data_IF_669974191705
#
_entry.id   IF_669974191705
#
_cell.length_a   1.000
_cell.length_b   1.000
_cell.length_c   1.000
_cell.angle_alpha   90.00
_cell.angle_beta   90.00
_cell.angle_gamma   90.00
#
_symmetry.space_group_name_H-M   'P 1'
#
loop_
_entity.id
_entity.type
_entity.pdbx_description
1 polymer ?
#
# COMPACT_ATOMS: atom_id res chain seq x y z
N UNK A 1 -15.76 18.74 -18.63
CA UNK A 1 -14.36 18.41 -17.79
C UNK A 1 -13.62 19.31 -17.73
N UNK A 2 -13.08 20.10 -17.03
CA UNK A 2 -12.35 20.93 -16.92
C UNK A 2 -10.88 20.11 -16.02
N UNK A 3 -9.88 20.85 -16.55
CA UNK A 3 -8.73 20.34 -16.25
C UNK A 3 -7.67 21.13 -14.84
N UNK A 4 -9.10 21.83 -14.22
CA UNK A 4 -8.74 22.69 -12.84
C UNK A 4 -8.67 21.97 -11.40
N UNK A 5 -7.37 21.75 -10.60
CA UNK A 5 -7.75 20.88 -9.23
C UNK A 5 -8.35 21.38 -8.39
N UNK A 6 -8.44 21.01 -6.88
CA UNK A 6 -8.97 21.32 -6.14
C UNK A 6 -7.39 21.27 -5.04
N UNK A 7 -7.22 22.17 -4.97
CA UNK A 7 -5.89 22.37 -3.46
C UNK A 7 -6.22 22.45 -2.42
N UNK A 8 -5.72 21.56 -1.78
CA UNK A 8 -5.58 21.28 -0.29
C UNK A 8 -4.08 21.19 0.30
N UNK A 9 -3.88 22.83 1.41
CA UNK A 9 -2.76 22.89 2.00
C UNK A 9 -2.96 22.19 3.54
N UNK A 10 -2.21 21.07 4.04
CA UNK A 10 -2.23 20.70 5.31
C UNK A 10 -1.11 20.93 6.03
N UNK A 11 -0.45 21.20 7.29
CA UNK A 11 0.41 21.59 8.12
C UNK A 11 0.83 20.26 8.72
N UNK A 12 1.88 19.87 8.23
CA UNK A 12 1.93 18.51 8.94
C UNK A 12 2.20 18.53 10.70
N UNK A 13 1.63 17.29 11.03
CA UNK A 13 1.63 17.51 12.70
C UNK A 13 2.22 15.83 12.90
N UNK A 14 3.63 16.46 14.47
CA UNK A 14 4.19 15.21 14.99
C UNK A 14 3.58 13.84 14.88
N UNK A 15 2.39 13.66 14.86
CA UNK A 15 1.52 12.08 14.90
C UNK A 15 1.08 11.52 13.41
N UNK A 16 1.47 12.75 12.36
CA UNK A 16 0.77 11.78 11.19
C UNK A 16 2.16 11.36 10.39
N UNK A 17 1.76 10.07 10.52
CA UNK A 17 2.89 8.66 10.20
C UNK A 17 2.85 8.43 8.78
N UNK A 18 1.89 8.93 7.84
CA UNK A 18 2.11 8.34 6.54
C UNK A 18 0.84 8.93 5.40
N UNK A 19 1.09 9.00 4.26
CA UNK A 19 0.14 9.24 3.28
C UNK A 19 -0.38 8.47 2.14
N UNK A 20 -1.54 7.64 1.93
CA UNK A 20 -1.71 6.71 0.91
C UNK A 20 -1.77 7.57 -0.33
N UNK A 21 -1.62 7.66 -1.55
CA UNK A 21 -1.85 8.19 -3.15
C UNK A 21 -2.39 7.10 -3.56
N UNK A 22 -3.65 7.26 -3.90
CA UNK A 22 -4.14 5.90 -5.12
C UNK A 22 -5.21 6.31 -6.11
N UNK A 23 -5.35 5.76 -6.99
CA UNK A 23 -6.33 5.58 -8.22
C UNK A 23 -7.75 5.31 -7.45
N UNK A 24 -8.87 5.56 -7.58
CA UNK A 24 -10.05 4.81 -7.85
C UNK A 24 -10.17 3.76 -7.68
N UNK A 25 -9.95 3.00 -8.77
CA UNK A 25 -9.25 1.43 -8.45
C UNK A 25 -9.08 0.52 -7.16
N UNK A 26 -8.19 1.41 -6.35
CA UNK A 26 -8.11 1.14 -4.92
C UNK A 26 -9.13 1.53 -4.22
N UNK A 27 -9.65 2.56 -4.20
CA UNK A 27 -10.47 3.20 -3.26
C UNK A 27 -12.42 2.28 -3.73
N UNK A 28 -12.97 1.98 -4.76
CA UNK A 28 -14.08 1.29 -5.19
C UNK A 28 -13.35 -0.39 -3.92
N UNK A 29 -12.57 -0.88 -4.17
CA UNK A 29 -12.27 -1.96 -3.18
C UNK A 29 -11.81 -2.04 -1.99
N UNK A 30 -11.41 -0.81 -1.17
CA UNK A 30 -11.00 -0.76 0.44
C UNK A 30 -11.72 0.57 0.60
N UNK A 31 -11.83 0.55 2.10
CA UNK A 31 -12.41 1.82 2.27
C UNK A 31 -10.89 2.41 3.01
N UNK A 32 -11.04 3.91 3.27
CA UNK A 32 -9.97 4.72 3.99
C UNK A 32 -9.09 4.02 5.30
N UNK A 33 -10.57 3.06 5.77
CA UNK A 33 -10.07 2.66 7.03
C UNK A 33 -9.15 1.59 7.33
N UNK A 34 -9.76 0.60 6.32
CA UNK A 34 -9.14 -0.41 5.50
C UNK A 34 -7.42 -0.75 5.38
N UNK A 35 -7.51 0.78 4.17
CA UNK A 35 -5.78 1.01 3.66
C UNK A 35 -5.45 1.10 4.66
N UNK A 36 -6.02 2.28 5.80
CA UNK A 36 -5.23 2.75 7.11
C UNK A 36 -4.28 0.87 7.99
N UNK A 37 -5.48 0.26 8.11
CA UNK A 37 -5.05 -0.66 9.00
C UNK A 37 -4.35 -1.82 8.26
N UNK A 38 -4.26 -1.58 7.00
CA UNK A 38 -2.78 -2.75 6.07
C UNK A 38 -1.68 -2.06 6.10
N UNK A 39 -1.73 -0.26 6.35
CA UNK A 39 -0.42 0.34 6.12
C UNK A 39 -0.07 0.41 7.73
N UNK A 40 -0.96 -0.22 8.80
CA UNK A 40 -0.17 -0.14 10.13
C UNK A 40 -0.16 -1.71 10.78
N UNK A 41 -0.51 -2.53 10.35
CA UNK A 41 -0.39 -4.04 10.63
C UNK A 41 1.09 -4.35 10.01
N UNK A 42 1.21 -4.02 8.64
CA UNK A 42 2.31 -4.31 8.19
C UNK A 42 3.78 -4.28 7.71
N UNK A 43 4.34 -4.58 7.59
CA UNK A 43 6.05 -3.89 7.58
C UNK A 43 6.33 -3.16 6.43
N UNK A 44 6.78 -1.70 6.25
CA UNK A 44 6.99 -0.86 5.06
C UNK A 44 7.29 -1.39 4.05
N UNK A 45 8.13 -2.29 3.88
CA UNK A 45 8.04 -3.07 2.56
C UNK A 45 7.76 -3.60 2.14
N UNK A 46 7.46 -3.33 0.69
CA UNK A 46 6.36 -4.20 -0.38
C UNK A 46 4.90 -3.71 0.22
N UNK A 47 4.88 -2.45 1.13
CA UNK A 47 3.45 -1.80 1.40
C UNK A 47 2.02 -1.71 0.79
N UNK A 48 3.00 -1.21 -0.67
CA UNK A 48 2.12 -0.77 -1.66
C UNK A 48 1.68 -1.75 -2.63
N UNK A 49 2.46 -2.85 -2.49
CA UNK A 49 1.75 -4.29 -3.29
C UNK A 49 0.82 -4.94 -2.40
N UNK A 50 1.17 -5.19 -1.15
CA UNK A 50 -0.04 -5.34 -0.33
C UNK A 50 -1.59 -4.64 -0.44
N UNK A 51 -1.21 -3.34 -0.38
CA UNK A 51 -2.38 -2.84 -0.36
C UNK A 51 -3.06 -3.17 -1.97
N UNK A 52 -2.27 -3.23 -3.15
CA UNK A 52 -3.08 -3.59 -4.29
C UNK A 52 -3.53 -5.20 -4.57
N UNK A 53 -2.78 -6.09 -3.77
CA UNK A 53 -3.22 -7.33 -3.44
C UNK A 53 -4.66 -7.35 -2.68
N UNK A 54 -4.46 -6.87 -1.50
CA UNK A 54 -5.86 -6.99 -0.81
C UNK A 54 -7.14 -6.38 -1.00
N UNK A 55 -7.11 -5.00 -1.99
CA UNK A 55 -7.65 -4.58 -3.22
C UNK A 55 -8.58 -5.84 -4.03
N UNK A 56 -7.49 -6.43 -4.94
CA UNK A 56 -7.94 -7.10 -5.92
C UNK A 56 -8.36 -8.76 -4.99
N UNK A 57 -8.22 -9.08 -3.94
CA UNK A 57 -8.93 -10.27 -3.17
C UNK A 57 -10.10 -9.36 -2.94
N UNK A 58 -10.39 -8.26 -1.96
CA UNK A 58 -11.53 -7.93 -2.31
C UNK A 58 -12.74 -7.55 -3.33
N UNK A 59 -11.83 -7.57 -4.40
CA UNK A 59 -12.71 -7.40 -5.75
C UNK A 59 -13.40 -9.05 -6.41
N UNK A 60 -12.29 -10.13 -6.27
CA UNK A 60 -12.33 -11.45 -6.55
C UNK A 60 -13.62 -12.07 -5.50
N UNK A 61 -13.89 -11.47 -4.14
CA UNK A 61 -14.78 -11.81 -3.14
C UNK A 61 -16.70 -11.40 -3.54
N UNK A 62 -16.06 -9.74 -3.94
CA UNK A 62 -17.49 -9.44 -4.27
C UNK A 62 -17.86 -9.53 -6.27
N UNK A 63 -17.27 -10.71 -6.64
CA UNK A 63 -17.52 -11.39 -7.68
C UNK A 63 -17.76 -12.89 -7.92
N UNK A 64 -17.43 -13.55 -6.28
CA UNK A 64 -17.28 -14.88 -6.18
C UNK A 64 -16.33 -15.80 -6.77
N UNK A 65 -14.76 -15.01 -7.26
CA UNK A 65 -14.09 -15.51 -7.45
C UNK A 65 -12.60 -15.62 -7.14
N UNK A 66 -11.76 -16.34 -7.52
CA UNK A 66 -10.18 -16.60 -7.05
C UNK A 66 -9.54 -15.35 -6.99
N UNK A 67 -8.77 -15.26 -6.36
CA UNK A 67 -7.65 -13.92 -6.51
C UNK A 67 -6.50 -14.67 -7.67
N UNK A 68 -6.28 -15.85 -8.31
CA UNK A 68 -5.60 -15.70 -9.60
C UNK A 68 -5.97 -15.74 -10.66
N UNK A 69 -7.78 -15.88 -10.94
CA UNK A 69 -8.95 -15.50 -11.99
C UNK A 69 -8.81 -14.23 -12.27
N UNK A 70 -9.02 -13.75 -11.14
CA UNK A 70 -9.17 -12.33 -11.05
C UNK A 70 -7.78 -11.51 -11.91
N UNK A 71 -6.59 -12.29 -11.27
CA UNK A 71 -5.60 -11.58 -12.15
C UNK A 71 -4.96 -11.92 -13.27
N UNK A 72 -5.69 -13.19 -14.05
CA UNK A 72 -5.50 -13.46 -15.39
C UNK A 72 -6.75 -12.79 -15.66
N UNK A 73 -7.53 -12.16 -15.97
CA UNK A 73 -8.41 -11.59 -16.59
C UNK A 73 -7.92 -11.26 -17.54
N UNK A 74 -8.31 -10.69 -19.01
CA UNK A 74 -7.75 -10.36 -20.48
C UNK A 74 -8.45 -9.21 -20.20
N UNK A 75 -7.04 -8.33 -20.61
CA UNK A 75 -7.38 -6.88 -21.34
C UNK A 75 -9.13 -6.72 -22.11
N UNK A 76 -9.82 -6.07 -21.81
CA UNK A 76 -11.20 -5.69 -22.14
C UNK A 76 -12.64 -6.19 -21.19
N UNK A 77 -12.69 -7.05 -20.94
CA UNK A 77 -13.52 -7.58 -19.74
C UNK A 77 -12.79 -6.97 -18.67
N UNK A 78 -11.50 -6.77 -18.07
CA UNK A 78 -11.09 -6.81 -17.18
C UNK A 78 -11.74 -5.58 -16.24
N UNK A 79 -12.43 -4.88 -16.94
CA UNK A 79 -12.70 -3.50 -16.31
C UNK A 79 -14.49 -3.66 -15.58
N UNK A 80 -15.03 -4.63 -15.97
CA UNK A 80 -15.88 -5.22 -15.05
C UNK A 80 -15.98 -5.64 -13.71
N UNK A 81 -14.70 -6.26 -13.42
CA UNK A 81 -13.87 -6.91 -12.37
C UNK A 81 -13.20 -5.81 -11.57
N UNK A 82 -12.48 -5.06 -12.00
CA UNK A 82 -11.54 -4.33 -11.26
C UNK A 82 -10.87 -2.80 -12.49
N UNK A 83 -10.36 -1.97 -12.25
CA UNK A 83 -9.39 -0.59 -12.79
C UNK A 83 -8.45 -1.36 -12.55
N UNK A 84 -7.91 -0.36 -13.42
CA UNK A 84 -6.07 0.12 -12.93
C UNK A 84 -6.13 0.56 -11.40
N UNK A 85 -5.13 -0.20 -10.76
CA UNK A 85 -4.91 0.07 -9.05
C UNK A 85 -3.55 0.77 -9.18
N UNK A 86 -3.45 1.84 -8.97
CA UNK A 86 -2.13 2.68 -8.89
C UNK A 86 -2.26 2.91 -7.07
N UNK A 87 -1.03 2.82 -6.60
CA UNK A 87 -0.91 2.75 -5.14
C UNK A 87 0.40 3.38 -5.26
N UNK A 88 0.33 4.62 -4.22
CA UNK A 88 2.02 5.11 -3.77
C UNK A 88 1.57 5.52 -1.99
N UNK A 89 2.39 5.17 -1.32
CA UNK A 89 2.74 5.44 0.46
C UNK A 89 4.04 6.07 0.51
N UNK A 90 3.72 7.29 1.17
CA UNK A 90 4.91 8.30 1.71
C UNK A 90 4.60 8.05 3.27
N UNK A 91 6.20 7.52 4.22
CA UNK A 91 6.19 7.99 5.17
C UNK A 91 6.68 8.95 5.73
N UNK A 92 6.29 9.51 6.54
CA UNK A 92 6.01 10.99 6.90
C UNK A 92 7.05 10.87 8.74
N UNK A 93 7.30 10.39 9.23
CA UNK A 93 7.97 9.60 10.62
C UNK A 93 9.09 9.60 10.21
N UNK A 94 10.22 10.57 11.03
CA UNK A 94 11.36 10.42 10.76
C UNK A 94 11.92 9.62 12.04
N UNK A 95 13.05 8.59 12.30
CA UNK A 95 13.81 7.86 12.81
C UNK A 95 14.68 9.15 14.00
N UNK A 96 14.11 9.14 14.82
CA UNK A 96 14.47 10.13 16.25
C UNK A 96 15.76 9.55 16.37
N UNK A 97 16.53 9.85 15.66
CA UNK A 97 18.46 9.74 16.35
C UNK A 97 18.35 9.72 17.68
N UNK A 98 19.06 8.70 18.50
CA UNK A 98 19.15 8.75 19.56
C UNK A 98 20.14 9.78 19.87
N UNK A 99 20.38 10.61 21.17
CA UNK A 99 21.08 11.61 21.34
C UNK A 99 22.33 11.24 21.84
N UNK A 100 22.78 9.90 21.97
CA UNK A 100 23.88 9.92 22.78
C UNK A 100 24.39 8.46 22.21
N UNK A 101 25.32 8.85 20.86
CA UNK A 101 26.29 7.54 19.69
C UNK A 101 27.38 8.82 19.04
N UNK A 102 28.27 9.31 19.53
CA UNK A 102 29.34 8.87 18.72
C UNK A 102 29.99 7.61 17.95
N UNK A 103 29.79 7.35 16.80
CA UNK A 103 30.57 7.21 15.88
C UNK A 103 29.65 7.41 14.56
N UNK A 104 30.81 7.13 13.61
CA UNK A 104 30.69 7.12 12.25
C UNK A 104 29.40 6.14 11.44
N UNK A 105 29.28 6.81 10.30
CA UNK A 105 29.03 6.09 9.04
C UNK A 105 27.88 6.68 8.34
N UNK A 106 28.94 6.84 6.78
CA UNK A 106 28.61 7.53 5.39
C UNK A 106 26.19 8.11 5.88
N UNK A 107 26.86 9.15 4.97
CA UNK A 107 25.17 9.65 4.87
C UNK A 107 24.46 9.14 4.23
N UNK A 108 22.81 8.89 4.50
CA UNK A 108 22.57 8.11 4.20
C UNK A 108 20.78 8.67 4.31
N UNK A 109 20.89 9.52 3.73
CA UNK A 109 19.79 10.67 2.68
C UNK A 109 20.48 11.27 1.13
N UNK A 110 20.28 10.27 0.42
CA UNK A 110 20.73 10.37 -0.98
C UNK A 110 18.78 10.33 -1.29
N UNK A 111 18.42 11.57 -1.44
CA UNK A 111 16.85 11.90 -1.70
C UNK A 111 16.78 11.43 -3.56
N UNK A 112 17.49 10.72 -3.67
CA UNK A 112 17.79 10.25 -5.42
C UNK A 112 17.86 8.64 -5.27
N UNK A 113 18.11 7.92 -4.17
CA UNK A 113 18.09 6.82 -3.74
C UNK A 113 16.40 5.94 -3.99
N UNK A 114 16.24 5.35 -4.97
CA UNK A 114 14.73 5.11 -5.45
C UNK A 114 14.47 3.02 -4.46
N UNK A 115 13.87 3.83 -3.38
CA UNK A 115 13.60 2.84 -2.00
C UNK A 115 13.84 1.25 -2.76
N UNK A 116 14.51 0.11 -2.06
CA UNK A 116 14.15 -1.14 -2.83
C UNK A 116 13.38 -1.91 -3.35
N UNK A 117 12.36 -1.26 -3.20
CA UNK A 117 11.13 -1.92 -3.22
C UNK A 117 10.14 -1.08 -4.45
N UNK A 118 11.03 -0.15 -5.10
CA UNK A 118 9.95 0.16 -6.21
C UNK A 118 9.56 -1.10 -7.28
N UNK A 119 10.48 -2.16 -7.16
CA UNK A 119 10.52 -3.36 -7.95
C UNK A 119 10.33 -4.75 -7.17
N UNK A 120 9.97 -4.58 -5.93
CA UNK A 120 10.04 -5.94 -4.76
C UNK A 120 9.54 -6.92 -5.74
N UNK A 121 10.86 -7.01 -5.74
CA UNK A 121 10.00 -8.35 -6.74
C UNK A 121 10.85 -9.91 -5.67
N UNK A 122 9.52 -10.74 -5.93
CA UNK A 122 9.27 -11.87 -5.70
C UNK A 122 9.38 -11.89 -4.01
N UNK A 123 8.34 -11.41 -3.16
CA UNK A 123 7.99 -12.11 -1.49
C UNK A 123 7.04 -12.52 -1.97
N UNK A 124 6.82 -13.64 -2.08
CA UNK A 124 5.32 -14.46 -2.36
C UNK A 124 5.75 -15.26 -0.93
N UNK A 125 6.61 -15.18 -0.23
CA UNK A 125 6.87 -15.36 1.62
C UNK A 125 6.19 -14.47 2.12
N UNK A 126 5.13 -14.47 2.70
CA UNK A 126 4.52 -14.37 3.82
C UNK A 126 2.62 -14.31 3.61
N UNK A 127 2.11 -15.61 3.14
CA UNK A 127 1.17 -16.20 4.16
C UNK A 127 1.33 -16.93 5.09
N UNK A 128 1.24 -16.24 6.15
CA UNK A 128 1.09 -16.81 7.26
C UNK A 128 -0.62 -16.37 7.66
N UNK A 129 -1.14 -17.19 7.27
CA UNK A 129 -2.41 -17.56 7.72
C UNK A 129 -2.56 -17.25 8.97
N UNK A 130 -3.20 -16.03 9.57
CA UNK A 130 -3.78 -15.90 10.44
C UNK A 130 -5.38 -16.74 10.73
N UNK A 131 -5.49 -18.05 10.39
CA UNK A 131 -6.48 -18.77 10.61
C UNK A 131 -7.26 -18.59 12.29
N UNK A 132 -8.27 -18.12 12.01
CA UNK A 132 -8.93 -17.64 13.04
C UNK A 132 -10.35 -19.39 13.40
N UNK A 133 -9.05 -20.19 14.55
CA UNK A 133 -9.94 -21.27 14.20
C UNK A 133 -11.35 -21.15 15.09
N UNK A 134 -11.63 -21.46 14.71
CA UNK A 134 -13.39 -21.62 14.98
C UNK A 134 -13.09 -22.76 16.71
N UNK A 135 -13.85 -21.73 17.41
CA UNK A 135 -13.90 -22.82 19.02
C UNK A 135 -15.51 -22.63 18.96
N UNK A 136 -16.00 -24.21 19.18
CA UNK A 136 -17.24 -24.63 19.02
C UNK A 136 -18.04 -24.10 20.55
#
# INVERSE_FOLDING_TARGET
MTAEPSIVTRKLKPHDMFLIFASDGLWEHLSDEAAVDVVLKYPRVGIAKRLVRTALQEAAKKREMRYDDIKRIEKGVRRHFHDDITVIVIYLDHPQGSPNGRLKNHCLFECTTTPLDIFSLNADADDAEVSLHTVS
#
